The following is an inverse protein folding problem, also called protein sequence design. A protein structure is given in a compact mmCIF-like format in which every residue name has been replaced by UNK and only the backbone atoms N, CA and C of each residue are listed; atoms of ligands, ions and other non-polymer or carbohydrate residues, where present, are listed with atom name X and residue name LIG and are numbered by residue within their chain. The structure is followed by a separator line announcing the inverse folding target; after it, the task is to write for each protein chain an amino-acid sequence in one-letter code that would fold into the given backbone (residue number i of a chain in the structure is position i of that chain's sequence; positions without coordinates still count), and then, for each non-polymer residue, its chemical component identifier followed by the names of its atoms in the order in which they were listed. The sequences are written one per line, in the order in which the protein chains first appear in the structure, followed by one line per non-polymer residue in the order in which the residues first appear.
data_IF_661537879807
#
_entry.id   IF_661537879807
#
_cell.length_a   1.000
_cell.length_b   1.000
_cell.length_c   1.000
_cell.angle_alpha   90.00
_cell.angle_beta   90.00
_cell.angle_gamma   90.00
#
_symmetry.space_group_name_H-M   'P 1'
#
loop_
_entity.id
_entity.type
_entity.pdbx_description
1 polymer ?
#
# COMPACT_ATOMS: atom_id res chain seq x y z
N UNK A 1 2.29 2.48 -11.25
CA UNK A 1 3.20 1.79 -10.15
C UNK A 1 3.44 0.28 -10.68
N UNK A 2 4.53 -0.13 -10.28
CA UNK A 2 4.92 -1.64 -10.40
C UNK A 2 5.03 -2.74 -9.74
N UNK A 3 4.57 -4.12 -9.95
CA UNK A 3 4.72 -5.35 -8.82
C UNK A 3 5.44 -5.70 -8.68
N UNK A 4 5.31 -6.79 -8.44
CA UNK A 4 7.07 -7.46 -7.78
C UNK A 4 7.70 -8.03 -8.14
N UNK A 5 7.34 -8.06 -9.80
CA UNK A 5 8.37 -8.88 -10.70
C UNK A 5 8.61 -8.51 -11.92
N UNK A 6 9.22 -7.17 -11.62
CA UNK A 6 9.69 -6.53 -12.74
C UNK A 6 11.55 -6.29 -13.15
N UNK A 7 11.82 -5.31 -13.89
CA UNK A 7 13.48 -5.12 -14.26
C UNK A 7 13.53 -3.82 -13.53
N UNK A 8 14.37 -3.42 -12.25
CA UNK A 8 15.05 -2.39 -12.20
C UNK A 8 15.09 -0.97 -12.95
N UNK A 9 16.54 -1.99 -13.80
CA UNK A 9 16.91 -0.69 -14.87
C UNK A 9 15.69 -0.31 -15.77
N UNK A 10 14.59 -1.31 -16.31
CA UNK A 10 13.70 -0.65 -17.17
C UNK A 10 12.79 0.62 -16.44
N UNK A 11 12.37 -0.06 -15.25
CA UNK A 11 12.11 1.18 -14.17
C UNK A 11 12.69 2.69 -14.09
N UNK A 12 13.75 2.64 -13.86
CA UNK A 12 14.93 3.53 -13.97
C UNK A 12 14.75 4.43 -15.32
N UNK A 13 15.09 3.76 -16.39
CA UNK A 13 14.60 4.09 -17.21
C UNK A 13 13.64 5.00 -17.94
N UNK A 14 12.66 4.76 -17.47
CA UNK A 14 11.03 5.25 -17.59
C UNK A 14 11.00 6.26 -16.66
N UNK A 15 11.89 6.97 -15.44
CA UNK A 15 11.95 7.53 -14.52
C UNK A 15 12.82 8.76 -14.81
N UNK A 16 13.94 8.34 -15.82
CA UNK A 16 14.68 9.33 -16.10
C UNK A 16 14.60 9.83 -17.52
N UNK A 17 13.39 9.02 -18.07
CA UNK A 17 12.64 9.49 -19.48
C UNK A 17 13.89 8.92 -20.80
N UNK A 18 14.91 7.99 -20.60
CA UNK A 18 15.27 7.74 -21.29
C UNK A 18 14.72 6.31 -21.86
N UNK A 19 13.84 6.27 -21.66
CA UNK A 19 12.07 4.96 -22.25
C UNK A 19 11.50 6.24 -22.34
N UNK A 20 10.59 5.63 -23.70
CA UNK A 20 9.28 6.74 -23.51
C UNK A 20 8.20 5.56 -24.02
N UNK A 21 6.96 5.50 -23.83
CA UNK A 21 5.95 4.50 -24.97
C UNK A 21 4.63 5.79 -24.47
N UNK A 22 3.99 5.80 -25.65
CA UNK A 22 3.11 6.67 -25.83
C UNK A 22 2.36 6.07 -24.75
N UNK A 23 1.04 7.25 -24.21
CA UNK A 23 0.08 7.36 -23.13
C UNK A 23 0.38 5.95 -22.30
N UNK A 24 1.50 5.51 -21.67
CA UNK A 24 2.38 5.14 -20.53
C UNK A 24 2.81 5.81 -19.40
N UNK A 25 2.20 6.07 -18.27
CA UNK A 25 2.37 6.98 -17.31
C UNK A 25 3.17 5.87 -16.02
N UNK A 26 4.26 5.82 -15.57
CA UNK A 26 4.27 5.56 -14.53
C UNK A 26 4.19 6.38 -13.36
N UNK A 27 3.59 5.99 -12.51
CA UNK A 27 3.53 6.85 -11.12
C UNK A 27 4.39 6.22 -10.33
N UNK A 28 5.46 7.09 -9.24
CA UNK A 28 5.84 6.54 -8.11
C UNK A 28 6.32 7.65 -7.34
N UNK A 29 7.41 7.38 -6.37
CA UNK A 29 7.54 8.17 -5.23
C UNK A 29 7.72 9.38 -5.00
N UNK A 30 8.45 9.47 -6.47
CA UNK A 30 9.70 10.73 -6.63
C UNK A 30 7.96 11.76 -7.65
N UNK A 31 7.47 10.87 -8.09
CA UNK A 31 5.92 11.25 -9.09
C UNK A 31 4.94 11.43 -9.18
N UNK A 32 4.11 12.40 -8.49
CA UNK A 32 2.55 12.42 -8.68
C UNK A 32 2.05 12.32 -10.07
N UNK A 33 0.36 12.51 -10.07
CA UNK A 33 -0.42 12.68 -11.35
C UNK A 33 -2.04 13.46 -10.71
N UNK A 34 -2.10 14.58 -11.34
CA UNK A 34 -3.15 14.74 -11.24
C UNK A 34 -4.09 14.75 -12.62
N UNK A 35 -5.46 13.98 -12.43
CA UNK A 35 -6.56 13.93 -12.78
C UNK A 35 -7.70 14.91 -12.86
N UNK A 36 -8.06 15.92 -13.80
CA UNK A 36 -9.00 16.24 -13.62
C UNK A 36 -10.35 15.85 -14.36
N UNK A 37 -11.64 15.37 -13.88
CA UNK A 37 -12.20 14.03 -14.42
C UNK A 37 -13.73 14.34 -13.76
N UNK A 38 -14.44 14.62 -14.57
CA UNK A 38 -16.32 14.39 -14.17
C UNK A 38 -16.38 15.36 -12.63
N UNK A 39 -15.62 16.68 -12.78
CA UNK A 39 -15.78 17.69 -11.87
C UNK A 39 -15.16 17.09 -10.17
N UNK A 40 -13.93 16.06 -10.34
CA UNK A 40 -13.01 16.00 -9.13
C UNK A 40 -11.79 16.58 -9.87
N UNK A 41 -10.78 16.08 -9.31
CA UNK A 41 -9.39 16.75 -8.88
C UNK A 41 -8.74 15.25 -8.37
N UNK A 42 -8.45 14.08 -8.64
CA UNK A 42 -7.40 13.38 -8.52
C UNK A 42 -6.23 13.05 -8.45
N UNK A 43 -5.66 13.27 -7.65
CA UNK A 43 -4.31 13.27 -6.95
C UNK A 43 -3.42 11.97 -6.62
N UNK A 44 -2.93 11.27 -7.87
CA UNK A 44 -2.51 9.87 -7.73
C UNK A 44 -1.00 9.89 -6.88
N UNK A 45 -0.85 9.30 -6.24
CA UNK A 45 0.34 8.70 -4.95
C UNK A 45 0.62 7.43 -5.20
N UNK A 46 1.94 7.29 -6.01
CA UNK A 46 2.52 5.49 -6.43
C UNK A 46 3.41 5.67 -5.53
N UNK A 47 3.18 4.06 -5.20
CA UNK A 47 4.50 3.34 -4.15
C UNK A 47 4.38 1.80 -4.91
N UNK A 48 5.86 1.45 -5.63
CA UNK A 48 5.78 0.32 -6.54
C UNK A 48 6.37 -0.66 -5.35
N UNK A 49 6.68 -2.23 -5.65
CA UNK A 49 7.00 -2.86 -5.26
C UNK A 49 6.41 -3.98 -4.28
N UNK A 50 6.51 -5.06 -3.83
CA UNK A 50 6.60 -5.62 -2.78
C UNK A 50 6.91 -5.54 -1.34
N UNK A 51 6.18 -5.35 -0.21
CA UNK A 51 7.06 -5.05 0.99
C UNK A 51 7.31 -6.07 1.68
N UNK A 52 8.69 -5.94 1.99
CA UNK A 52 9.66 -7.22 2.53
C UNK A 52 10.84 -6.48 3.41
N UNK A 53 9.92 -7.37 4.97
CA UNK A 53 10.53 -6.23 5.72
C UNK A 53 11.77 -6.59 6.07
N UNK A 54 12.94 -7.19 6.43
CA UNK A 54 14.02 -7.53 5.81
C UNK A 54 14.68 -6.64 4.62
N UNK A 55 14.21 -6.33 3.54
CA UNK A 55 14.50 -5.49 2.60
C UNK A 55 13.99 -4.37 2.49
N UNK A 56 13.37 -3.57 3.46
CA UNK A 56 13.28 -2.40 3.53
C UNK A 56 14.77 -1.49 3.50
N UNK A 57 15.78 -1.63 4.17
CA UNK A 57 16.83 -1.00 4.05
C UNK A 57 17.91 -1.67 2.70
N UNK A 58 17.06 -2.10 1.98
CA UNK A 58 18.49 -2.78 1.06
C UNK A 58 18.07 -2.13 -0.52
N UNK A 59 18.30 -1.48 -1.12
CA UNK A 59 17.92 -0.93 -2.89
C UNK A 59 18.57 -1.99 -3.82
N UNK A 60 19.10 -2.88 -3.40
CA UNK A 60 19.54 -4.09 -4.63
C UNK A 60 20.47 -3.33 -5.43
N UNK A 61 19.96 -4.09 -6.68
CA UNK A 61 20.41 -3.14 -8.43
C UNK A 61 19.77 -1.51 -8.15
N UNK A 62 19.37 -1.03 -7.55
CA UNK A 62 18.61 0.25 -7.77
C UNK A 62 19.40 1.20 -7.68
N UNK A 63 19.77 2.53 -8.36
CA UNK A 63 20.85 3.43 -8.37
C UNK A 63 20.17 4.52 -7.60
N UNK A 64 18.40 4.67 -7.91
CA UNK A 64 18.04 5.86 -7.35
C UNK A 64 16.80 5.49 -6.24
N UNK A 65 15.90 5.68 -5.65
CA UNK A 65 15.21 5.19 -4.49
C UNK A 65 14.70 3.87 -5.05
N UNK A 66 14.31 3.76 -6.30
CA UNK A 66 13.52 2.35 -6.91
C UNK A 66 14.37 1.55 -6.35
N UNK A 67 14.00 0.39 -5.74
CA UNK A 67 14.33 -0.95 -5.38
C UNK A 67 14.03 -2.33 -6.05
N UNK A 68 15.10 -2.82 -6.16
CA UNK A 68 14.82 -4.01 -7.06
C UNK A 68 16.01 -4.41 -7.39
N UNK A 69 16.19 -5.92 -7.65
CA UNK A 69 17.30 -7.07 -8.26
C UNK A 69 16.84 -8.26 -8.95
N UNK A 70 17.60 -8.84 -9.88
CA UNK A 70 17.40 -10.28 -10.62
C UNK A 70 15.82 -10.17 -10.52
N UNK A 71 15.18 -9.36 -11.27
CA UNK A 71 13.79 -9.47 -11.60
C UNK A 71 12.76 -9.27 -10.41
N UNK A 72 13.20 -9.31 -9.80
CA UNK A 72 11.97 -8.89 -8.53
C UNK A 72 12.23 -7.58 -7.97
N UNK A 73 11.23 -6.80 -7.15
CA UNK A 73 11.26 -5.48 -6.97
C UNK A 73 10.42 -5.61 -5.43
N UNK A 74 10.68 -5.01 -4.85
CA UNK A 74 10.13 -4.38 -3.48
C UNK A 74 10.26 -2.79 -3.08
N UNK A 75 9.49 -2.63 -2.03
CA UNK A 75 9.30 -1.15 -1.17
C UNK A 75 10.69 -1.10 -0.40
N UNK A 76 11.10 0.15 -0.54
CA UNK A 76 12.26 0.65 0.81
C UNK A 76 11.64 1.71 0.84
N UNK A 77 12.26 2.35 2.63
CA UNK A 77 11.75 3.10 3.59
C UNK A 77 12.68 4.61 2.76
N UNK A 78 13.91 4.81 1.88
CA UNK A 78 13.74 6.15 1.03
C UNK A 78 12.86 5.90 0.27
N UNK A 79 12.03 4.81 -0.54
CA UNK A 79 10.52 5.22 -1.46
C UNK A 79 10.01 5.81 -0.63
N UNK A 80 9.32 4.96 0.56
CA UNK A 80 8.51 5.86 1.51
C UNK A 80 8.38 7.28 1.87
N UNK A 81 9.96 7.64 2.53
CA UNK A 81 10.28 8.97 3.04
C UNK A 81 10.24 10.23 1.30
N UNK A 82 10.31 9.41 0.39
CA UNK A 82 10.44 10.38 -0.89
C UNK A 82 8.75 10.42 -1.13
N UNK A 83 7.83 9.47 -1.32
CA UNK A 83 6.69 9.24 -1.25
C UNK A 83 5.54 10.92 -0.31
N UNK A 84 6.39 10.83 0.87
CA UNK A 84 6.07 11.51 2.43
C UNK A 84 6.15 13.02 1.55
N UNK A 85 7.55 13.39 0.89
CA UNK A 85 7.88 14.81 0.40
C UNK A 85 7.09 14.99 -0.35
N UNK A 86 6.82 13.83 -1.38
CA UNK A 86 6.01 14.17 -2.92
C UNK A 86 4.81 14.60 -2.29
N UNK A 87 3.88 14.05 -1.58
CA UNK A 87 2.64 14.43 -1.04
C UNK A 87 2.24 15.27 -0.47
N UNK A 88 3.53 16.00 0.35
CA UNK A 88 3.80 17.43 1.20
C UNK A 88 3.54 18.16 0.06
N UNK A 89 4.96 18.22 -0.81
CA UNK A 89 4.74 19.19 -1.76
C UNK A 89 3.66 19.32 -2.69
N UNK A 90 3.05 18.65 -2.95
CA UNK A 90 1.67 18.49 -4.01
C UNK A 90 0.38 18.60 -3.29
N UNK A 91 0.18 19.08 -2.19
CA UNK A 91 -1.09 18.85 -0.99
C UNK A 91 -1.44 20.11 -1.79
N UNK A 92 -2.57 19.72 -1.78
CA UNK A 92 -3.95 20.70 -2.12
C UNK A 92 -5.20 20.30 -1.72
N UNK A 93 -6.35 20.77 -0.25
CA UNK A 93 -6.88 20.20 -0.08
C UNK A 93 -8.57 19.88 -0.48
N UNK A 94 -8.25 20.51 -2.09
CA UNK A 94 -8.97 20.50 -3.14
C UNK A 94 -9.35 19.66 -3.85
N UNK A 95 -8.36 18.30 -3.84
CA UNK A 95 -7.91 17.64 -4.48
C UNK A 95 -8.29 16.05 -3.64
N UNK A 96 -9.06 15.25 -3.97
CA UNK A 96 -8.99 13.33 -3.59
C UNK A 96 -7.78 13.24 -3.58
N UNK A 97 -7.07 12.69 -3.07
CA UNK A 97 -5.66 11.65 -2.95
C UNK A 97 -6.23 10.59 -2.88
N UNK A 98 -5.64 9.57 -3.89
CA UNK A 98 -5.40 8.01 -4.13
C UNK A 98 -4.21 7.76 -3.86
N UNK A 99 -4.22 6.69 -2.69
CA UNK A 99 -2.78 5.98 -2.24
C UNK A 99 -2.79 4.67 -3.59
N UNK A 100 -1.73 4.31 -4.50
CA UNK A 100 -1.72 3.68 -5.52
C UNK A 100 -0.88 2.91 -4.99
N UNK A 101 -0.77 1.59 -4.77
CA UNK A 101 0.66 0.87 -3.89
C UNK A 101 0.40 -0.76 -4.74
N UNK A 102 1.32 -1.42 -4.45
CA UNK A 102 1.39 -3.06 -5.22
C UNK A 102 0.94 -3.18 -3.94
N UNK A 103 1.41 -3.37 -2.56
CA UNK A 103 1.24 -4.19 -1.76
C UNK A 103 0.39 -3.26 -0.85
N UNK A 104 -1.03 -4.03 0.05
CA UNK A 104 -2.24 -3.84 0.33
C UNK A 104 -2.11 -3.34 1.61
N UNK A 105 -2.05 -1.82 1.71
CA UNK A 105 -2.54 -1.00 3.83
C UNK A 105 -3.35 -2.25 4.74
N UNK A 106 -4.10 -3.54 3.98
CA UNK A 106 -4.96 -4.29 4.74
C UNK A 106 -4.14 -5.01 5.47
N UNK A 107 -2.77 -5.72 4.53
CA UNK A 107 -1.55 -6.54 5.59
C UNK A 107 -0.38 -5.89 6.02
N UNK A 108 -0.17 -4.54 5.87
CA UNK A 108 1.03 -4.58 5.74
C UNK A 108 0.49 -2.90 6.76
N UNK A 109 1.21 -3.10 8.05
CA UNK A 109 0.63 -1.97 8.64
C UNK A 109 1.09 -1.04 8.80
N UNK A 110 2.79 -1.00 8.58
CA UNK A 110 3.47 0.14 7.95
C UNK A 110 2.88 1.21 6.69
N UNK A 111 2.28 0.66 5.26
CA UNK A 111 1.50 1.45 4.55
C UNK A 111 0.14 1.33 5.11
N UNK A 112 -0.31 0.81 6.06
CA UNK A 112 -1.75 1.28 6.67
C UNK A 112 -1.29 3.06 7.65
N UNK A 113 -0.36 2.95 8.38
CA UNK A 113 0.03 4.22 8.59
C UNK A 113 0.56 5.46 7.65
N UNK A 114 1.17 4.79 6.46
CA UNK A 114 1.34 5.75 5.55
C UNK A 114 0.57 6.36 5.25
N UNK A 115 -0.48 5.59 4.37
CA UNK A 115 -1.83 5.76 3.62
C UNK A 115 -2.80 7.32 4.93
N UNK A 116 -2.12 6.94 5.92
CA UNK A 116 -2.86 8.56 6.35
C UNK A 116 -1.74 9.38 6.65
N UNK A 117 -0.61 9.57 6.98
CA UNK A 117 0.39 9.99 6.37
C UNK A 117 0.03 11.19 5.48
N UNK A 118 0.13 10.46 4.13
CA UNK A 118 -0.34 10.43 2.97
C UNK A 118 -1.25 11.67 2.94
N UNK A 119 -2.59 11.90 4.15
CA UNK A 119 -3.83 11.71 3.58
C UNK A 119 -4.27 12.08 3.06
N UNK A 120 -4.52 10.13 2.36
CA UNK A 120 -4.86 9.08 1.16
C UNK A 120 -6.61 9.20 1.80
N UNK A 121 -7.45 9.68 0.92
CA UNK A 121 -9.01 9.84 0.74
C UNK A 121 -9.21 8.46 0.66
N UNK A 122 -8.50 7.33 -0.15
CA UNK A 122 -8.86 5.72 -0.63
C UNK A 122 -7.43 5.20 -1.13
N UNK A 123 -7.23 4.29 -0.83
CA UNK A 123 -6.25 3.11 -1.50
C UNK A 123 -6.62 2.00 -2.44
N UNK A 124 -5.85 2.36 -3.58
CA UNK A 124 -6.29 0.96 -4.43
C UNK A 124 -4.95 0.21 -4.75
N UNK A 125 -4.79 -1.02 -3.67
CA UNK A 125 -3.90 -1.86 -3.87
C UNK A 125 -4.26 -3.22 -4.81
N UNK A 126 -2.44 -3.97 -5.32
CA UNK A 126 -2.53 -5.31 -5.83
C UNK A 126 -3.73 -6.54 -4.54
N UNK A 127 -4.46 -7.22 -4.92
CA UNK A 127 -4.35 -8.05 -3.97
C UNK A 127 -3.92 -9.45 -4.36
N UNK A 128 -2.24 -9.34 -3.68
CA UNK A 128 -2.08 -10.88 -4.36
C UNK A 128 -2.53 -12.32 -4.14
N UNK A 129 -2.86 -12.70 -5.14
CA UNK A 129 -3.97 -13.98 -5.43
C UNK A 129 -5.20 -13.80 -5.15
N UNK A 130 -5.70 -12.58 -4.89
CA UNK A 130 -7.17 -12.23 -4.53
C UNK A 130 -8.31 -12.54 -5.81
N UNK A 131 -9.05 -13.81 -5.65
CA UNK A 131 -9.83 -14.21 -6.68
C UNK A 131 -11.22 -12.78 -6.39
N UNK A 132 -11.55 -12.41 -5.38
CA UNK A 132 -12.50 -11.37 -5.13
C UNK A 132 -11.42 -10.52 -5.07
N UNK A 133 -11.89 -8.84 -5.34
CA UNK A 133 -11.28 -8.17 -5.10
C UNK A 133 -11.89 -7.32 -3.58
N UNK A 134 -11.32 -6.60 -2.90
CA UNK A 134 -12.38 -6.03 -1.67
C UNK A 134 -12.45 -4.71 -1.59
N UNK A 135 -13.36 -4.09 -0.92
CA UNK A 135 -13.34 -2.80 -0.96
C UNK A 135 -14.45 -2.42 0.59
N UNK A 136 -13.16 -2.01 1.40
CA UNK A 136 -13.34 -2.13 2.98
C UNK A 136 -12.60 -0.69 3.56
N UNK A 137 -13.05 -0.14 4.78
CA UNK A 137 -12.35 0.66 5.86
C UNK A 137 -11.80 -0.05 6.97
N UNK A 138 -10.92 0.53 7.72
CA UNK A 138 -10.42 -0.40 9.09
C UNK A 138 -11.95 -0.70 9.95
N UNK A 139 -12.86 0.30 10.13
CA UNK A 139 -13.98 0.21 11.06
C UNK A 139 -14.53 -0.83 10.50
N UNK A 140 -14.88 -1.42 8.95
CA UNK A 140 -15.75 -2.69 8.81
C UNK A 140 -15.36 -3.59 9.16
N UNK A 141 -14.03 -3.81 9.14
CA UNK A 141 -13.09 -4.77 9.74
C UNK A 141 -12.30 -5.15 10.93
N UNK A 142 -12.79 -4.38 11.57
CA UNK A 142 -11.80 -4.71 13.06
C UNK A 142 -13.11 -4.71 14.12
N UNK A 143 -13.23 -4.91 15.13
CA UNK A 143 -13.74 -5.12 15.83
C UNK A 143 -14.12 -3.78 16.61
N UNK A 144 -12.84 -3.22 17.31
CA UNK A 144 -12.91 -2.42 17.63
C UNK A 144 -11.53 -1.34 17.16
N UNK A 145 -11.96 0.08 17.77
CA UNK A 145 -10.49 0.91 17.62
C UNK A 145 -9.31 0.33 18.08
N UNK A 146 -9.51 -0.21 18.99
CA UNK A 146 -8.21 -0.69 20.09
C UNK A 146 -7.48 -2.06 19.12
N UNK A 147 -8.42 -2.59 18.11
CA UNK A 147 -7.55 -4.23 17.65
C UNK A 147 -6.95 -3.47 16.90
N UNK A 148 -7.58 -2.27 15.79
CA UNK A 148 -6.75 -1.74 14.90
C UNK A 148 -5.56 -1.33 15.37
N UNK A 149 -5.52 -0.35 16.78
CA UNK A 149 -4.14 0.20 17.35
C UNK A 149 -3.24 -1.20 17.36
N UNK A 150 -3.56 -2.28 17.79
CA UNK A 150 -3.13 -3.44 18.10
C UNK A 150 -2.08 -3.95 16.84
N UNK A 151 -3.15 -3.86 15.65
CA UNK A 151 -2.46 -4.57 14.40
C UNK A 151 -1.28 -3.30 13.94
N UNK A 152 -1.79 -1.96 14.26
CA UNK A 152 -0.45 -1.11 13.95
C UNK A 152 0.75 -0.96 14.91
N UNK A 153 0.56 -1.44 16.20
CA UNK A 153 1.48 -1.89 17.08
C UNK A 153 2.47 -2.92 16.84
N UNK A 154 1.81 -4.13 16.32
CA UNK A 154 2.26 -5.01 16.11
C UNK A 154 3.62 -4.74 14.61
N UNK A 155 2.93 -4.26 13.75
CA UNK A 155 3.97 -3.60 12.72
C UNK A 155 4.89 -2.83 13.29
N UNK A 156 4.50 -1.68 14.12
CA UNK A 156 5.91 -1.11 14.70
C UNK A 156 7.02 -1.99 15.62
N UNK A 157 6.52 -3.03 16.43
CA UNK A 157 7.60 -4.10 16.59
C UNK A 157 8.19 -4.36 15.75
N UNK A 158 7.72 -4.99 14.78
CA UNK A 158 8.14 -5.79 14.18
C UNK A 158 9.24 -5.02 13.09
N UNK A 159 8.81 -3.97 12.54
CA UNK A 159 9.61 -2.94 12.00
C UNK A 159 11.37 -2.33 13.10
N UNK A 160 10.90 -2.33 14.18
CA UNK A 160 11.77 -1.96 15.35
C UNK A 160 12.56 -2.92 15.07
N UNK A 161 12.42 -4.68 15.03
CA UNK A 161 13.22 -5.64 15.20
C UNK A 161 14.08 -5.58 14.22
N UNK A 162 14.06 -5.18 13.39
CA UNK A 162 14.86 -5.13 11.95
C UNK A 162 15.76 -3.88 11.73
N UNK A 163 15.48 -2.89 12.42
CA UNK A 163 15.76 -1.60 11.91
C UNK A 163 16.88 -1.51 13.14
N UNK A 164 16.97 -1.58 14.64
CA UNK A 164 18.25 -2.12 15.46
C UNK A 164 19.04 -2.95 15.00
N UNK A 165 18.58 -3.94 14.21
CA UNK A 165 19.47 -5.05 13.88
C UNK A 165 20.39 -4.29 12.53
N UNK A 166 19.58 -3.72 11.80
CA UNK A 166 20.41 -2.62 10.52
C UNK A 166 21.22 -1.49 10.93
N UNK A 167 21.02 -0.76 11.50
CA UNK A 167 20.85 0.55 11.68
C UNK A 167 22.38 0.96 11.55
N UNK A 168 23.45 0.26 12.67
CA UNK A 168 24.78 0.20 12.40
C UNK A 168 25.46 0.43 11.25
N UNK A 169 24.58 0.07 10.21
CA UNK A 169 24.69 -0.19 8.96
C UNK A 169 24.63 0.41 8.29
N UNK A 170 23.34 1.08 7.88
CA UNK A 170 22.56 1.77 7.31
C UNK A 170 23.00 3.23 7.87
N UNK A 171 23.03 3.47 8.90
CA UNK A 171 23.45 4.94 9.43
C UNK A 171 24.66 5.80 8.72
N UNK A 172 25.99 4.48 8.54
CA UNK A 172 26.90 5.13 8.40
C UNK A 172 26.92 4.84 6.83
N UNK A 173 26.02 3.91 6.20
CA UNK A 173 25.84 4.23 4.48
C UNK A 173 25.68 5.53 4.07
N UNK A 174 24.66 6.32 4.38
CA UNK A 174 24.00 7.29 3.93
C UNK A 174 24.42 8.24 4.92
N UNK A 175 25.50 8.31 5.57
CA UNK A 175 26.16 9.70 6.26
C UNK A 175 26.92 10.83 5.31
N UNK A 176 27.48 10.42 3.91
CA UNK A 176 27.47 10.90 2.95
C UNK A 176 26.47 12.06 2.08
N UNK A 177 25.44 11.24 2.42
CA UNK A 177 23.97 11.35 1.34
C UNK A 177 22.77 12.18 1.83
N UNK A 178 22.58 13.59 2.10
CA UNK A 178 21.96 14.40 3.22
C UNK A 178 20.71 14.18 2.09
N UNK A 179 20.57 14.10 1.15
CA UNK A 179 19.22 13.59 0.48
C UNK A 179 18.46 11.89 1.07
N UNK A 180 19.19 11.27 0.88
CA UNK A 180 18.95 9.87 1.32
C UNK A 180 18.88 9.71 3.31
N UNK A 181 19.28 10.72 3.86
CA UNK A 181 19.34 10.99 5.34
C UNK A 181 17.75 11.68 5.94
N UNK A 182 17.19 12.21 5.14
CA UNK A 182 15.79 13.03 5.28
C UNK A 182 15.21 12.29 4.71
N UNK A 183 14.98 11.32 3.58
CA UNK A 183 14.19 10.42 3.00
C UNK A 183 13.63 9.43 4.25
N UNK A 184 15.32 9.16 4.57
CA UNK A 184 15.15 7.89 5.76
C UNK A 184 14.29 8.05 7.04
N UNK A 185 14.48 10.00 7.36
CA UNK A 185 13.98 10.58 8.58
C UNK A 185 12.64 10.42 8.47
N UNK A 186 12.09 11.06 7.10
CA UNK A 186 11.00 10.96 6.90
C UNK A 186 10.29 9.57 7.38
N UNK A 187 10.90 8.58 6.18
CA UNK A 187 10.13 7.53 6.71
C UNK A 187 9.87 6.78 7.94
N UNK A 188 11.51 6.94 8.96
CA UNK A 188 11.03 6.74 10.45
C UNK A 188 10.05 7.34 11.14
N UNK A 189 10.00 8.83 10.76
CA UNK A 189 8.31 9.65 11.34
C UNK A 189 7.42 8.99 11.33
N UNK A 190 6.96 7.97 9.99
CA UNK A 190 5.41 7.48 9.78
C UNK A 190 5.37 6.32 11.03
N UNK A 191 6.53 5.57 11.21
CA UNK A 191 6.85 4.48 12.11
C UNK A 191 6.50 4.63 13.44
N UNK A 192 7.49 6.16 13.64
CA UNK A 192 6.92 6.95 15.48
C UNK A 192 5.66 7.37 16.02
N UNK A 193 5.09 7.47 14.62
CA UNK A 193 3.80 8.04 15.12
C UNK A 193 2.97 6.66 15.32
N UNK A 194 2.95 5.80 14.79
CA UNK A 194 2.27 4.65 15.12
C UNK A 194 2.43 4.41 16.36
N UNK A 195 1.19 3.69 17.00
CA UNK A 195 0.92 2.99 18.64
C UNK A 195 2.05 2.11 18.87
N UNK A 196 2.55 1.92 20.09
CA UNK A 196 3.40 1.10 20.66
C UNK A 196 3.12 -0.19 21.46
N UNK A 197 1.47 0.21 22.00
CA UNK A 197 0.61 -1.01 22.61
C UNK A 197 -1.10 -0.94 22.36
N UNK A 198 -1.81 -1.72 22.36
CA UNK A 198 -3.42 -1.77 22.78
C UNK A 198 -3.47 -1.39 24.09
N UNK A 199 -4.84 -0.37 23.91
CA UNK A 199 -4.43 0.32 25.26
C UNK A 199 -5.46 -0.36 26.17
N UNK A 200 -6.05 -1.38 25.42
CA UNK A 200 -7.47 -2.52 26.21
C UNK A 200 -8.72 -1.13 26.39
N UNK A 201 -8.73 -0.54 25.78
CA UNK A 201 -10.13 0.32 25.92
C UNK A 201 -11.23 0.46 25.39
N UNK A 202 -12.15 0.61 25.70
CA UNK A 202 -13.33 0.72 25.45
C UNK A 202 -14.31 0.12 24.32
N UNK A 203 -14.60 -0.61 23.66
CA UNK A 203 -15.06 -1.14 21.99
C UNK A 203 -15.44 -0.13 21.36
N UNK A 204 -15.94 0.50 22.05
CA UNK A 204 -16.91 1.71 21.14
C UNK A 204 -16.62 3.19 20.76
N UNK A 205 -15.33 3.76 21.46
CA UNK A 205 -14.13 4.33 21.94
C UNK A 205 -15.09 5.55 23.09
N UNK A 206 -14.21 6.36 23.23
CA UNK A 206 -13.85 7.09 24.72
C UNK A 206 -12.48 7.34 25.30
N UNK A 207 -12.19 8.22 25.76
CA UNK A 207 -10.89 8.56 26.54
C UNK A 207 -10.60 7.57 27.37
N UNK A 208 -10.00 7.02 26.84
CA UNK A 208 -9.08 5.74 28.20
C UNK A 208 -7.80 6.87 28.91
N UNK A 209 -8.04 6.54 29.76
CA UNK A 209 -7.00 7.31 31.12
C UNK A 209 -5.34 6.98 30.45
N UNK A 210 -4.59 8.05 30.19
CA UNK A 210 -3.28 7.86 29.97
C UNK A 210 -2.50 7.58 29.05
N UNK A 211 -3.69 8.27 27.30
CA UNK A 211 -3.27 7.87 26.13
C UNK A 211 -2.20 9.05 25.16
N UNK A 212 -1.74 9.60 26.10
CA UNK A 212 -0.52 10.59 25.45
C UNK A 212 0.81 9.76 24.94
N UNK A 213 0.69 8.75 26.01
CA UNK A 213 2.46 7.73 26.04
C UNK A 213 2.48 6.53 24.60
N UNK A 214 1.05 6.30 24.41
CA UNK A 214 0.57 5.06 23.43
C UNK A 214 0.50 5.48 21.62
N UNK A 215 1.34 6.64 21.30
CA UNK A 215 0.68 6.87 20.04
C UNK A 215 -0.02 7.05 19.15
N UNK A 216 -0.55 7.61 18.12
CA UNK A 216 -1.71 8.18 17.82
C UNK A 216 -1.92 7.70 16.47
N UNK A 217 -3.80 7.09 16.62
CA UNK A 217 -4.49 6.44 15.63
C UNK A 217 -5.48 7.31 15.20
N UNK A 218 -5.91 7.77 13.60
CA UNK A 218 -5.96 8.75 12.89
C UNK A 218 -7.81 8.30 13.32
N UNK A 219 -8.69 8.74 14.44
CA UNK A 219 -10.10 7.99 14.19
C UNK A 219 -10.58 8.51 12.85
N UNK A 220 -10.59 9.63 12.11
CA UNK A 220 -11.30 9.52 10.94
C UNK A 220 -10.42 8.79 9.80
N UNK A 221 -9.76 8.61 9.95
CA UNK A 221 -8.72 7.98 8.68
C UNK A 221 -9.57 6.39 9.38
N UNK A 222 -9.43 5.75 10.54
CA UNK A 222 -10.41 4.64 10.57
C UNK A 222 -11.26 4.69 10.42
N UNK A 223 -12.24 5.28 10.52
CA UNK A 223 -13.70 5.48 10.17
C UNK A 223 -14.10 5.69 8.54
N UNK A 224 -12.75 6.54 7.71
CA UNK A 224 -13.64 7.49 6.41
C UNK A 224 -12.40 6.66 5.55
N UNK A 225 -11.42 6.38 5.50
CA UNK A 225 -10.33 5.76 4.68
C UNK A 225 -10.89 4.74 3.75
N UNK A 226 -11.11 4.92 2.76
CA UNK A 226 -11.67 3.40 1.91
C UNK A 226 -10.57 3.11 1.36
N UNK A 227 -10.21 1.41 1.04
CA UNK A 227 -9.32 0.45 0.68
C UNK A 227 -9.60 -0.24 -0.27
N UNK A 228 -9.57 -0.02 -1.39
CA UNK A 228 -9.80 -1.24 -2.52
C UNK A 228 -8.52 -2.33 -2.59
N UNK A 229 -8.63 -3.22 -2.53
CA UNK A 229 -7.81 -4.43 -3.23
C UNK A 229 -8.67 -4.91 -4.26
N UNK A 230 -7.35 -5.00 -5.39
CA UNK A 230 -7.62 -5.85 -6.67
C UNK A 230 -8.09 -6.99 -6.82
N UNK A 231 -8.68 -7.95 -7.51
CA UNK A 231 -8.12 -8.65 -8.42
C UNK A 231 -7.01 -9.25 -8.35
N UNK A 232 -6.96 -10.07 -9.17
CA UNK A 232 -5.96 -11.08 -10.35
C UNK A 232 -6.95 -10.46 -11.50
N UNK A 233 -5.76 -9.45 -12.39
CA UNK A 233 -6.32 -8.91 -13.65
C UNK A 233 -6.75 -10.01 -14.82
N UNK A 234 -6.51 -11.54 -14.79
CA UNK A 234 -7.08 -12.21 -15.39
C UNK A 234 -8.43 -12.57 -14.76
N UNK A 235 -8.88 -12.35 -13.64
CA UNK A 235 -10.32 -12.60 -12.78
C UNK A 235 -10.78 -11.44 -12.75
N UNK A 236 -10.37 -10.56 -12.61
CA UNK A 236 -11.28 -9.44 -12.26
C UNK A 236 -10.65 -7.73 -12.20
N UNK A 237 -11.73 -6.63 -12.23
CA UNK A 237 -11.14 -5.30 -12.16
C UNK A 237 -12.30 -4.47 -11.29
N UNK A 238 -11.77 -2.91 -11.69
CA UNK A 238 -12.62 -2.14 -10.11
C UNK A 238 -12.77 -1.12 -11.63
N UNK A 239 -14.01 -0.47 -11.50
CA UNK A 239 -14.12 0.88 -12.50
C UNK A 239 -14.23 1.28 -11.04
N UNK A 240 -13.75 2.87 -11.98
CA UNK A 240 -14.28 4.20 -10.72
C UNK A 240 -15.32 4.74 -11.69
N UNK A 241 -16.31 5.47 -11.61
CA UNK A 241 -17.53 5.67 -12.56
C UNK A 241 -17.33 7.47 -11.95
N UNK A 242 -16.59 8.48 -12.32
CA UNK A 242 -16.74 9.60 -12.01
C UNK A 242 -17.46 10.59 -12.71
N UNK A 243 -18.33 11.25 -11.99
CA UNK A 243 -19.43 12.11 -12.53
C UNK A 243 -19.94 12.83 -11.61
N UNK A 244 -20.61 14.28 -12.12
CA UNK A 244 -20.74 15.54 -11.04
C UNK A 244 -20.54 15.44 -9.39
N UNK A 245 -18.85 15.14 -9.54
CA UNK A 245 -18.58 15.77 -8.34
C UNK A 245 -18.24 14.03 -7.60
N UNK A 246 -18.84 13.11 -7.77
CA UNK A 246 -18.74 12.24 -7.07
C UNK A 246 -17.78 10.59 -7.78
N UNK A 247 -17.45 9.80 -6.75
CA UNK A 247 -16.93 8.53 -7.47
C UNK A 247 -17.73 7.59 -6.76
N UNK A 248 -18.03 7.04 -7.86
CA UNK A 248 -19.05 5.56 -7.91
C UNK A 248 -18.24 4.07 -8.29
N UNK A 249 -18.35 3.18 -7.82
CA UNK A 249 -17.14 2.08 -7.91
C UNK A 249 -18.32 0.63 -8.29
N UNK A 250 -17.62 -0.28 -9.61
CA UNK A 250 -18.10 -0.81 -9.77
C UNK A 250 -17.07 -1.94 -9.86
N UNK A 251 -17.56 -3.22 -8.68
CA UNK A 251 -16.16 -4.54 -9.16
C UNK A 251 -17.02 -5.94 -9.45
N UNK A 252 -15.76 -6.79 -10.40
CA UNK A 252 -15.94 -7.38 -11.23
C UNK A 252 -15.28 -8.25 -10.47
N UNK A 253 -15.47 -9.87 -10.38
CA UNK A 253 -14.82 -10.68 -10.21
C UNK A 253 -15.43 -12.26 -11.17
N UNK A 254 -14.39 -13.32 -11.81
CA UNK A 254 -14.92 -14.28 -12.31
C UNK A 254 -15.43 -15.20 -11.34
N UNK A 255 -15.16 -15.54 -9.90
CA UNK A 255 -15.43 -15.93 -8.77
C UNK A 255 -14.75 -17.42 -8.79
N UNK A 256 -15.86 -18.31 -8.27
CA UNK A 256 -15.45 -19.91 -7.69
C UNK A 256 -15.92 -20.53 -8.70
N UNK A 257 -15.44 -21.59 -9.38
CA UNK A 257 -15.86 -22.22 -10.42
C UNK A 257 -16.78 -23.75 -9.46
N UNK A 258 -17.96 -24.02 -9.41
CA UNK A 258 -18.17 -25.25 -8.75
C UNK A 258 -18.76 -26.21 -9.61
N UNK A 259 -18.57 -26.23 -10.93
CA UNK A 259 -18.82 -27.11 -12.08
C UNK A 259 -17.96 -28.61 -11.39
N UNK A 260 -17.35 -28.70 -10.73
CA UNK A 260 -16.69 -30.16 -10.36
C UNK A 260 -17.03 -31.07 -9.71
N UNK A 261 -18.22 -30.05 -8.95
CA UNK A 261 -19.22 -30.57 -7.82
C UNK A 261 -20.22 -31.72 -8.62
N UNK A 262 -20.84 -31.51 -9.97
CA UNK A 262 -21.64 -32.23 -10.49
C UNK A 262 -21.01 -33.31 -10.60
N UNK A 263 -19.98 -33.36 -11.42
CA UNK A 263 -18.97 -34.20 -11.94
C UNK A 263 -18.91 -35.27 -10.87
N UNK A 264 -18.96 -35.53 -9.70
CA UNK A 264 -18.56 -36.60 -8.97
C UNK A 264 -20.17 -37.45 -8.63
N UNK A 265 -21.19 -36.74 -9.34
CA UNK A 265 -22.44 -37.30 -9.21
C UNK A 265 -23.22 -38.96 -9.91
N UNK A 266 -22.01 -38.77 -10.76
CA UNK A 266 -22.12 -39.77 -12.12
C UNK A 266 -21.49 -40.70 -11.62
N UNK A 267 -21.88 -41.67 -10.96
CA UNK A 267 -22.03 -43.45 -10.73
C UNK A 267 -21.25 -44.09 -12.30
N UNK A 268 -20.06 -44.70 -12.27
CA UNK A 268 -19.50 -44.89 -13.31
C UNK A 268 -20.13 -45.73 -14.28
N UNK A 269 -20.05 -44.97 -15.14
CA UNK A 269 -20.33 -45.35 -17.13
C UNK A 269 -19.35 -46.60 -16.70
N UNK A 270 -19.31 -47.99 -16.86
CA UNK A 270 -18.20 -49.57 -16.82
C UNK A 270 -17.90 -49.38 -18.19
N UNK A 271 -16.22 -49.66 -18.47
CA UNK A 271 -16.02 -49.83 -19.65
C UNK A 271 -16.75 -50.56 -20.69
N UNK A 272 -17.26 -50.11 -21.80
CA UNK A 272 -17.91 -51.03 -23.00
C UNK A 272 -16.80 -51.54 -23.51
N UNK A 273 -17.13 -53.17 -23.52
CA UNK A 273 -16.16 -53.74 -24.05
C UNK A 273 -16.86 -54.35 -25.16
N UNK A 274 -16.49 -53.60 -26.02
CA UNK A 274 -16.94 -54.11 -27.84
C UNK A 274 -15.91 -53.98 -28.78
#
# INVERSE_FOLDING_TARGET
VWGACEDVRVLEKFRTGEYKVPNLHIIDEARSMLLEVGGVKLRLLGLGGAVVMHKLFDNGEGRTTIAGGQGTMWTTLLQMGELVDTAHRVYDPTETRIFITHASPAREGILNQLSVTLKADFSISAGLHFRYGSSYNEFSVNPTLDHYRGKLAASKASFNDVWETVKSEVEPAIQQNEAQQNLLKNALQIVEKMPTTAAGGNPFGGPAAGQASLGQVDESAFKNMWNFNLADAAFGYLVLEIQDGRIGTEMRAQGFNFSHRGAKQQPGIPPTTA
#
